data_IF_665690977597
#
_entry.id   IF_665690977597
#
_cell.length_a   1.000
_cell.length_b   1.000
_cell.length_c   1.000
_cell.angle_alpha   90.00
_cell.angle_beta   90.00
_cell.angle_gamma   90.00
#
_symmetry.space_group_name_H-M   'P 1'
#
loop_
_entity.id
_entity.type
_entity.pdbx_description
1 polymer ?
#
# COMPACT_ATOMS: atom_id res chain seq x y z
N UNK A 1 6.29 5.83 0.30
CA UNK A 1 4.79 5.78 -0.10
C UNK A 1 4.39 7.46 -1.17
N UNK A 2 3.37 7.31 -1.63
CA UNK A 2 3.59 8.21 -3.25
C UNK A 2 3.75 9.77 -2.83
N UNK A 3 4.60 10.15 -2.50
CA UNK A 3 5.29 11.75 -2.00
C UNK A 3 4.10 12.44 -1.81
N UNK A 4 3.18 12.38 -1.70
CA UNK A 4 2.16 13.98 -1.07
C UNK A 4 3.10 14.04 0.44
N UNK A 5 2.31 15.71 0.10
CA UNK A 5 3.17 16.23 1.60
C UNK A 5 1.83 16.78 2.60
N UNK A 6 0.66 16.49 2.32
CA UNK A 6 -0.74 16.92 2.62
C UNK A 6 -1.73 15.81 3.50
N UNK A 7 -2.61 15.69 4.46
CA UNK A 7 -3.50 14.90 4.88
C UNK A 7 -2.68 13.70 5.38
N UNK A 8 -3.13 12.32 5.02
CA UNK A 8 -2.48 11.47 5.99
C UNK A 8 -1.55 10.79 5.25
N UNK A 9 -0.86 11.31 4.10
CA UNK A 9 0.28 11.08 2.78
C UNK A 9 1.18 11.96 4.25
N UNK A 10 1.00 12.86 4.37
CA UNK A 10 2.63 14.07 4.98
C UNK A 10 2.35 14.01 6.60
N UNK A 11 1.20 13.71 7.00
CA UNK A 11 1.24 12.92 8.62
C UNK A 11 2.13 11.91 8.50
N UNK A 12 1.78 10.86 8.42
CA UNK A 12 2.76 9.27 7.92
C UNK A 12 4.47 9.63 7.81
N UNK A 13 4.51 10.80 6.84
CA UNK A 13 5.57 10.87 6.63
C UNK A 13 6.49 11.63 7.77
N UNK A 14 5.59 12.74 8.00
CA UNK A 14 6.21 13.70 9.48
C UNK A 14 6.73 12.55 10.78
N UNK A 15 5.58 11.60 10.88
CA UNK A 15 5.34 10.98 12.00
C UNK A 15 7.03 10.09 12.00
N UNK A 16 7.19 9.39 11.05
CA UNK A 16 8.40 8.50 10.71
C UNK A 16 10.04 9.89 10.84
N UNK A 17 9.87 10.52 9.98
CA UNK A 17 10.64 11.46 10.49
C UNK A 17 11.24 12.02 11.97
N UNK A 18 10.07 12.62 12.21
CA UNK A 18 10.30 13.06 13.66
C UNK A 18 11.13 11.36 14.74
N UNK A 19 10.11 9.96 14.59
CA UNK A 19 11.01 9.25 15.30
C UNK A 19 12.26 8.89 14.68
N UNK A 20 13.29 9.77 13.48
CA UNK A 20 14.29 9.53 13.36
C UNK A 20 14.50 8.29 12.27
N UNK A 21 13.73 7.79 11.67
CA UNK A 21 13.39 6.72 10.72
C UNK A 21 13.34 7.30 9.09
N UNK A 22 13.59 6.54 8.39
CA UNK A 22 13.47 7.01 6.53
C UNK A 22 12.25 7.21 5.69
N UNK A 23 12.10 7.78 4.84
CA UNK A 23 10.70 7.90 4.33
C UNK A 23 11.22 8.25 2.73
N UNK A 24 10.92 7.63 1.95
CA UNK A 24 10.58 7.25 0.46
C UNK A 24 9.63 7.57 -0.30
N UNK A 25 9.59 9.13 -0.79
CA UNK A 25 8.29 9.37 -1.77
C UNK A 25 8.73 9.03 -3.11
N UNK A 26 7.79 8.47 -3.82
CA UNK A 26 7.63 8.12 -5.63
C UNK A 26 6.28 9.19 -5.80
N UNK A 27 6.92 9.82 -7.26
CA UNK A 27 5.65 10.84 -7.59
C UNK A 27 6.10 10.93 -8.70
N UNK A 28 4.69 11.20 -9.83
CA UNK A 28 5.48 11.16 -11.24
C UNK A 28 5.16 12.93 -11.53
N UNK A 29 5.76 13.32 -12.26
CA UNK A 29 6.50 14.62 -13.04
C UNK A 29 4.95 15.35 -12.54
N UNK A 30 4.16 14.87 -13.60
CA UNK A 30 2.68 15.77 -13.32
C UNK A 30 1.58 16.02 -11.67
N UNK A 31 2.22 15.09 -10.16
CA UNK A 31 1.52 15.37 -9.43
C UNK A 31 2.78 16.17 -8.52
N UNK A 32 3.68 16.78 -9.18
CA UNK A 32 4.59 17.71 -7.89
C UNK A 32 3.85 18.95 -7.84
N UNK A 33 3.24 19.75 -8.88
CA UNK A 33 2.50 21.04 -8.33
C UNK A 33 1.03 20.79 -7.48
N UNK A 34 0.53 19.22 -7.60
CA UNK A 34 -0.51 19.30 -7.26
C UNK A 34 -0.76 18.90 -5.54
N UNK A 35 -0.15 17.71 -5.57
CA UNK A 35 0.30 17.05 -4.71
C UNK A 35 1.18 17.41 -2.96
N UNK A 36 2.45 17.19 -3.84
CA UNK A 36 3.79 18.01 -3.05
C UNK A 36 4.02 19.55 -2.96
N UNK A 37 4.33 20.46 -1.76
CA UNK A 37 4.64 21.27 -1.82
C UNK A 37 6.25 20.85 -2.04
N UNK A 38 6.77 21.18 -3.61
CA UNK A 38 8.29 21.07 -3.78
C UNK A 38 9.28 21.34 -2.62
N UNK A 39 9.11 22.42 -1.68
CA UNK A 39 10.44 22.87 -0.57
C UNK A 39 9.68 21.17 0.76
N UNK A 40 8.21 20.83 0.55
CA UNK A 40 8.30 19.73 1.92
C UNK A 40 8.89 18.27 1.40
N UNK A 41 8.75 18.40 -0.33
CA UNK A 41 8.90 17.21 -0.55
C UNK A 41 10.77 17.03 -0.72
N UNK A 42 11.60 17.99 -0.71
CA UNK A 42 13.03 17.57 -0.20
C UNK A 42 13.47 17.12 0.76
N UNK A 43 12.15 17.54 2.38
CA UNK A 43 12.65 16.98 3.27
C UNK A 43 12.43 15.69 3.75
N UNK A 44 11.83 14.85 2.57
CA UNK A 44 12.11 13.86 2.85
C UNK A 44 13.86 13.03 2.14
N UNK A 45 13.25 11.80 3.32
CA UNK A 45 15.11 11.02 3.08
C UNK A 45 15.54 10.55 1.64
N UNK A 46 14.35 10.31 0.51
CA UNK A 46 14.62 10.48 -0.97
C UNK A 46 13.47 10.85 -1.62
N UNK A 47 13.42 11.07 -2.03
CA UNK A 47 12.26 11.51 -3.49
C UNK A 47 12.82 10.95 -4.92
N UNK A 48 11.97 10.41 -5.69
CA UNK A 48 12.04 9.52 -6.79
C UNK A 48 10.81 10.19 -7.64
N UNK A 49 11.19 10.88 -8.26
CA UNK A 49 10.26 11.44 -8.99
C UNK A 49 10.39 10.17 -10.86
N UNK A 50 8.96 9.99 -11.24
CA UNK A 50 9.01 8.51 -12.11
C UNK A 50 8.16 9.82 -13.83
N UNK A 51 8.32 8.61 -14.47
CA UNK A 51 7.07 9.85 -15.76
C UNK A 51 6.01 10.06 -15.58
N UNK A 52 5.00 8.20 -15.26
CA UNK A 52 3.65 8.10 -14.76
C UNK A 52 3.55 7.30 -13.81
N UNK A 53 1.83 6.71 -13.88
CA UNK A 53 1.56 6.40 -12.73
C UNK A 53 1.78 5.19 -12.54
N UNK A 54 2.04 3.96 -13.42
CA UNK A 54 2.60 2.42 -13.49
C UNK A 54 3.73 2.64 -12.98
N UNK A 55 4.80 3.64 -13.58
CA UNK A 55 6.07 3.49 -13.31
C UNK A 55 5.87 3.43 -11.51
N UNK A 56 5.36 4.52 -10.87
CA UNK A 56 5.35 5.40 -9.41
C UNK A 56 4.73 3.88 -8.88
N UNK A 57 3.68 3.30 -9.33
CA UNK A 57 3.31 1.80 -8.52
C UNK A 57 4.06 0.83 -8.71
N UNK A 58 4.58 0.45 -9.69
CA UNK A 58 5.88 -0.98 -10.00
C UNK A 58 6.68 -0.33 -8.98
N UNK A 59 7.44 0.36 -9.43
CA UNK A 59 8.30 0.88 -8.22
C UNK A 59 8.23 0.99 -6.46
N UNK A 60 7.03 1.71 -6.36
CA UNK A 60 6.67 1.23 -4.62
C UNK A 60 6.03 -0.31 -4.21
N UNK A 61 5.39 -1.13 -5.31
CA UNK A 61 5.56 -2.05 -5.40
C UNK A 61 6.97 -2.81 -4.83
N UNK A 62 8.08 -2.93 -5.93
CA UNK A 62 9.22 -2.92 -5.87
C UNK A 62 9.84 -3.02 -4.34
N UNK A 63 10.31 -1.71 -3.90
CA UNK A 63 10.31 -1.24 -2.73
C UNK A 63 10.04 -1.66 -1.42
N UNK A 64 8.43 -1.81 -1.48
CA UNK A 64 7.71 -2.70 -0.59
C UNK A 64 7.62 -3.59 -0.31
N UNK A 65 7.81 -4.10 1.70
CA UNK A 65 7.77 -5.56 1.87
C UNK A 65 6.66 -5.97 2.73
N UNK A 66 5.20 -4.58 2.36
CA UNK A 66 3.99 -4.67 2.74
C UNK A 66 3.18 -3.69 2.60
N UNK A 67 2.01 -3.85 2.32
CA UNK A 67 1.06 -2.68 2.05
C UNK A 67 -0.12 -2.31 3.24
N UNK A 68 0.01 -1.16 3.42
CA UNK A 68 -0.85 -0.47 4.30
C UNK A 68 -2.37 0.31 3.89
N UNK A 69 -2.82 0.03 4.08
CA UNK A 69 -4.41 0.99 3.32
C UNK A 69 -4.82 1.72 4.47
N UNK A 70 -4.78 3.02 4.82
CA UNK A 70 -4.80 3.81 5.31
C UNK A 70 -6.07 4.75 5.22
N UNK A 71 -7.13 5.35 5.81
CA UNK A 71 -8.14 5.46 4.94
C UNK A 71 -7.72 6.80 4.13
N UNK A 72 -8.72 6.11 3.16
CA UNK A 72 -8.34 7.29 1.75
C UNK A 72 -9.44 6.67 0.73
N UNK A 73 -9.04 7.86 -0.70
CA UNK A 73 -10.38 7.74 -1.67
C UNK A 73 -9.68 6.70 -2.64
N UNK A 74 -10.52 7.20 -3.61
CA UNK A 74 -10.53 6.36 -4.80
C UNK A 74 -8.90 6.18 -5.25
N UNK A 75 -7.91 6.98 -5.62
CA UNK A 75 -6.58 6.76 -5.48
C UNK A 75 -6.23 5.27 -4.79
N UNK A 76 -6.61 5.75 -3.47
CA UNK A 76 -6.05 4.55 -2.45
C UNK A 76 -6.53 3.20 -2.85
N UNK A 77 -8.14 3.32 -2.76
CA UNK A 77 -9.09 1.98 -3.79
C UNK A 77 -8.50 1.56 -4.72
N UNK A 78 -8.26 2.21 -5.95
CA UNK A 78 -7.07 1.64 -7.02
C UNK A 78 -5.67 1.08 -6.49
N UNK A 79 -5.18 1.28 -5.67
CA UNK A 79 -3.58 0.77 -5.59
C UNK A 79 -3.78 -0.47 -4.63
N UNK A 80 -4.55 -0.25 -3.61
CA UNK A 80 -5.29 -1.45 -2.77
C UNK A 80 -5.47 -2.55 -3.82
N UNK A 81 -6.49 -2.42 -4.54
CA UNK A 81 -7.40 -3.23 -5.82
C UNK A 81 -6.25 -4.14 -6.68
N UNK A 82 -5.17 -3.25 -6.71
CA UNK A 82 -4.26 -3.66 -7.94
C UNK A 82 -3.29 -4.60 -6.99
N UNK A 83 -2.51 -4.54 -5.58
CA UNK A 83 -1.99 -5.52 -4.72
C UNK A 83 -2.72 -6.62 -4.98
N UNK A 84 -3.93 -6.58 -4.57
CA UNK A 84 -5.02 -7.92 -4.31
C UNK A 84 -4.61 -8.72 -5.73
N UNK A 85 -4.81 -7.82 -6.74
CA UNK A 85 -4.74 -8.71 -7.79
C UNK A 85 -3.41 -9.33 -8.17
N UNK A 86 -2.59 -8.84 -7.91
CA UNK A 86 -1.19 -9.16 -8.43
C UNK A 86 -1.21 -10.58 -6.96
N UNK A 87 -1.90 -10.27 -5.81
CA UNK A 87 -1.32 -11.16 -4.76
C UNK A 87 -2.68 -12.59 -5.54
N UNK A 88 -3.40 -12.36 -6.09
CA UNK A 88 -4.86 -13.40 -6.39
C UNK A 88 -3.72 -13.81 -7.90
N UNK A 89 -3.20 -13.18 -8.61
CA UNK A 89 -2.20 -14.00 -9.69
C UNK A 89 -0.93 -14.81 -9.13
N UNK A 90 -0.66 -14.71 -7.97
CA UNK A 90 0.53 -15.36 -7.35
C UNK A 90 1.80 -14.41 -7.61
N UNK A 91 1.74 -12.85 -7.91
CA UNK A 91 3.34 -12.21 -7.93
C UNK A 91 3.64 -11.76 -6.67
N UNK A 92 3.30 -12.10 -5.57
CA UNK A 92 3.44 -11.95 -4.32
C UNK A 92 2.62 -12.01 -3.22
N UNK A 93 3.21 -12.40 -2.07
CA UNK A 93 2.79 -12.92 -0.67
C UNK A 93 2.90 -11.81 0.39
N UNK A 94 3.66 -10.61 -0.15
CA UNK A 94 3.38 -9.46 0.94
C UNK A 94 2.55 -8.91 1.37
N UNK A 95 2.08 -8.82 2.77
CA UNK A 95 1.33 -8.45 3.38
C UNK A 95 0.69 -7.37 3.24
N UNK A 96 -0.75 -7.53 3.65
CA UNK A 96 -1.96 -5.97 2.80
C UNK A 96 -2.46 -5.83 4.34
N UNK A 97 -2.65 -4.89 4.68
CA UNK A 97 -3.49 -4.27 5.67
C UNK A 97 -4.39 -3.31 5.30
N UNK A 98 -6.11 -3.61 5.87
CA UNK A 98 -6.96 -2.47 5.72
C UNK A 98 -6.08 -2.06 7.22
N UNK A 99 -6.13 -0.67 7.57
CA UNK A 99 -6.22 0.19 8.87
C UNK A 99 -8.03 0.50 8.79
N UNK A 100 -8.47 -0.22 9.56
CA UNK A 100 -10.07 -0.26 9.58
C UNK A 100 -10.28 1.05 10.47
N UNK A 101 -9.80 2.00 11.03
CA UNK A 101 -10.00 3.38 12.01
C UNK A 101 -11.36 3.52 11.76
N UNK A 102 -11.86 3.85 12.67
CA UNK A 102 -13.29 3.97 13.16
C UNK A 102 -14.41 3.18 12.22
N UNK A 103 -13.84 2.09 11.84
CA UNK A 103 -14.85 1.25 10.64
C UNK A 103 -14.55 2.05 9.48
N UNK A 104 -13.54 2.90 8.94
CA UNK A 104 -13.83 3.43 7.31
C UNK A 104 -13.66 2.50 6.90
N UNK A 105 -13.03 1.79 6.79
CA UNK A 105 -13.27 0.29 5.08
C UNK A 105 -14.12 -0.86 6.04
N UNK A 106 -15.13 -0.83 6.17
CA UNK A 106 -16.13 -1.57 6.74
C UNK A 106 -17.04 -1.86 5.14
N UNK A 107 -17.22 -0.86 4.72
CA UNK A 107 -17.92 -0.82 3.17
C UNK A 107 -17.31 -1.92 2.17
N UNK A 108 -15.63 -1.63 2.40
CA UNK A 108 -14.64 -1.95 1.44
C UNK A 108 -15.21 -3.73 1.79
N UNK A 109 -14.73 -4.13 2.67
CA UNK A 109 -15.03 -5.55 3.49
C UNK A 109 -16.34 -6.52 3.19
N UNK A 110 -17.17 -5.45 3.13
CA UNK A 110 -18.25 -6.14 2.91
C UNK A 110 -18.76 -6.36 1.50
N UNK A 111 -18.07 -5.71 0.76
CA UNK A 111 -17.73 -5.93 -1.12
C UNK A 111 -17.23 -6.83 -1.13
N UNK A 112 -15.89 -7.05 -0.41
CA UNK A 112 -15.01 -8.62 -0.62
C UNK A 112 -15.31 -9.71 -0.16
N UNK A 113 -16.38 -9.41 0.80
CA UNK A 113 -16.92 -10.62 1.44
C UNK A 113 -18.24 -11.23 0.46
N UNK A 114 -19.09 -10.17 -0.36
CA UNK A 114 -19.56 -10.30 -0.92
C UNK A 114 -19.34 -11.14 -2.60
N UNK A 115 -18.26 -10.60 -2.95
CA UNK A 115 -17.37 -10.80 -4.07
C UNK A 115 -17.18 -12.86 -3.88
N UNK A 116 -16.65 -12.89 -2.76
CA UNK A 116 -16.52 -14.34 -2.14
C UNK A 116 -17.49 -15.06 -1.69
N UNK A 117 -18.77 -14.74 -1.31
CA UNK A 117 -19.57 -15.56 -1.36
C UNK A 117 -20.44 -16.07 -2.69
N UNK A 118 -20.32 -15.20 -4.07
CA UNK A 118 -20.79 -15.25 -5.18
C UNK A 118 -19.79 -15.75 -5.83
N UNK A 119 -18.19 -16.19 -5.49
CA UNK A 119 -17.73 -16.75 -6.18
C UNK A 119 -17.02 -16.24 -7.36
N UNK A 120 -16.43 -14.90 -7.48
CA UNK A 120 -15.93 -14.04 -8.01
C UNK A 120 -14.47 -13.77 -7.50
N UNK A 121 -14.15 -14.21 -6.34
CA UNK A 121 -13.14 -14.64 -5.64
C UNK A 121 -12.60 -15.89 -5.17
N UNK A 122 -12.23 -16.55 -6.41
CA UNK A 122 -11.62 -17.86 -6.96
C UNK A 122 -10.23 -18.32 -5.44
N UNK A 123 -9.57 -17.40 -4.52
CA UNK A 123 -8.48 -17.53 -4.07
C UNK A 123 -8.39 -16.53 -3.20
N UNK A 124 -9.64 -16.64 -2.76
CA UNK A 124 -9.76 -15.94 -1.63
C UNK A 124 -9.03 -15.78 -0.25
N UNK A 125 -8.71 -16.70 -0.01
CA UNK A 125 -7.45 -17.24 1.44
C UNK A 125 -5.89 -16.55 0.84
N UNK A 126 -5.67 -16.27 -0.25
CA UNK A 126 -4.65 -16.15 -0.73
C UNK A 126 -4.42 -13.66 -0.53
N UNK A 127 -5.77 -13.49 -0.87
CA UNK A 127 -5.98 -12.26 -0.69
C UNK A 127 -6.55 -11.23 0.67
N UNK A 128 -6.69 -12.37 1.64
CA UNK A 128 -7.50 -11.98 2.68
C UNK A 128 -6.48 -10.85 3.49
N UNK A 129 -6.80 -9.63 3.46
CA UNK A 129 -6.01 -8.50 4.12
C UNK A 129 -5.62 -9.09 5.81
N UNK A 130 -4.95 -8.16 6.04
CA UNK A 130 -5.14 -8.04 7.90
C UNK A 130 -5.93 -6.85 8.03
N UNK A 131 -6.67 -7.10 9.24
CA UNK A 131 -7.74 -6.08 9.68
C UNK A 131 -7.03 -5.21 10.76
N UNK A 132 -6.68 -4.28 10.69
CA UNK A 132 -6.37 -3.27 11.92
C UNK A 132 -7.29 -2.26 12.44
N UNK A 133 -7.75 -2.03 13.25
CA UNK A 133 -8.27 -1.24 14.05
C UNK A 133 -8.00 0.42 14.92
N UNK A 134 -6.16 0.07 14.96
CA UNK A 134 -5.83 0.56 15.44
C UNK A 134 -4.25 0.77 14.76
N UNK A 135 -3.60 2.33 14.60
CA UNK A 135 -2.36 2.72 13.85
C UNK A 135 -1.23 1.75 14.85
N UNK A 136 -0.68 2.24 16.08
CA UNK A 136 0.07 1.12 16.64
C UNK A 136 -0.30 -0.24 16.63
N UNK A 137 -1.25 -1.06 15.85
CA UNK A 137 -0.88 -2.51 15.77
C UNK A 137 -0.67 -3.02 14.66
N UNK A 138 -0.53 -2.12 14.00
CA UNK A 138 -0.22 -2.48 12.24
C UNK A 138 1.18 -2.67 12.23
N UNK A 139 2.35 -1.96 12.47
CA UNK A 139 3.72 -2.73 12.35
C UNK A 139 3.65 -4.00 13.42
N UNK A 140 3.65 -4.45 14.33
CA UNK A 140 3.85 -5.62 15.53
C UNK A 140 2.82 -6.65 14.25
N UNK A 141 1.88 -5.94 13.62
CA UNK A 141 0.90 -7.32 13.15
C UNK A 141 1.33 -7.64 11.42
N UNK A 142 2.11 -6.68 11.05
CA UNK A 142 3.23 -7.13 9.79
C UNK A 142 4.11 -8.03 10.27
N UNK A 143 4.80 -7.40 11.02
CA UNK A 143 6.11 -8.04 11.61
C UNK A 143 5.91 -9.87 12.19
N UNK A 144 4.96 -10.21 12.66
CA UNK A 144 4.36 -11.37 12.95
C UNK A 144 3.44 -11.86 11.44
N UNK A 145 3.30 -11.17 10.61
CA UNK A 145 3.09 -11.90 9.27
C UNK A 145 4.16 -12.23 8.33
N UNK A 146 4.85 -11.39 8.68
CA UNK A 146 6.10 -11.65 7.80
C UNK A 146 7.75 -12.71 8.16
N UNK A 147 7.23 -13.12 9.55
CA UNK A 147 7.77 -14.08 9.89
C UNK A 147 8.22 -15.45 8.93
N UNK A 148 7.13 -15.55 7.59
CA UNK A 148 7.44 -16.33 6.97
C UNK A 148 7.01 -15.62 5.63
N UNK A 149 8.49 -15.64 4.99
CA UNK A 149 8.63 -14.91 3.83
C UNK A 149 8.07 -16.09 2.78
N UNK A 150 6.97 -15.68 1.87
CA UNK A 150 6.42 -16.68 0.76
C UNK A 150 7.10 -15.36 -0.53
N UNK A 151 8.15 -16.05 -0.99
CA UNK A 151 7.94 -15.30 -2.18
C UNK A 151 6.41 -15.63 -3.61
N UNK A 152 6.35 -14.92 -4.17
CA UNK A 152 4.94 -15.34 -5.28
C UNK A 152 5.68 -16.36 -6.08
N UNK A 153 4.89 -17.03 -6.79
CA UNK A 153 4.66 -18.56 -7.46
C UNK A 153 6.36 -18.02 -8.52
N UNK A 154 7.36 -18.22 -8.66
CA UNK A 154 8.59 -17.83 -9.26
C UNK A 154 8.45 -17.95 -10.83
N UNK A 155 7.24 -18.70 -11.11
CA UNK A 155 7.16 -19.16 -12.65
C UNK A 155 6.11 -17.89 -13.46
N UNK A 156 5.75 -16.95 -12.41
CA UNK A 156 4.83 -16.04 -12.70
C UNK A 156 5.81 -15.04 -12.29
N UNK A 157 6.63 -14.79 -11.24
CA UNK A 157 7.66 -13.11 -11.30
C UNK A 157 8.17 -13.73 -12.42
N UNK A 158 8.75 -14.10 -13.02
CA UNK A 158 9.66 -14.18 -13.95
C UNK A 158 9.09 -14.00 -15.32
N UNK A 159 7.88 -13.17 -15.41
CA UNK A 159 6.89 -13.43 -16.82
C UNK A 159 6.86 -11.37 -16.45
N UNK A 160 7.32 -10.92 -16.25
CA UNK A 160 7.41 -9.25 -16.37
C UNK A 160 8.69 -8.72 -17.22
#
# INVERSE_FOLDING_TARGET
YGGGTRGIMGAVAQGVMEAGGEVTGIIPTFLLDKEASLEKAQELTELIIVGDMHERKHLMFQKSDAFVTLPGGIGTVEEIVEMMTWSQLGKHRKPMVFANINNFWQPMLTLLEHMTNEGFLHTAHQVKPLVIDQAKDIVPAILAANGRVHEGDPKIIEKM
#
